data_IF_587109753758
#
_entry.id   IF_587109753758
#
_cell.length_a   1.000
_cell.length_b   1.000
_cell.length_c   1.000
_cell.angle_alpha   90.00
_cell.angle_beta   90.00
_cell.angle_gamma   90.00
#
_symmetry.space_group_name_H-M   'P 1'
#
loop_
_entity.id
_entity.type
_entity.pdbx_description
1 polymer ?
#
# COMPACT_ATOMS: atom_id res chain seq x y z
N UNK A 1 10.26 -17.26 -5.00
CA UNK A 1 10.14 -16.42 -3.86
C UNK A 1 9.17 -14.67 -3.98
N UNK A 2 8.11 -14.50 -3.32
CA UNK A 2 7.32 -13.48 -3.80
C UNK A 2 8.35 -12.44 -2.93
N UNK A 3 9.55 -11.95 -2.97
CA UNK A 3 10.60 -11.57 -1.58
C UNK A 3 9.84 -9.88 -1.42
N UNK A 4 8.83 -9.08 -1.89
CA UNK A 4 8.86 -7.80 -2.04
C UNK A 4 7.38 -7.40 -1.81
N UNK A 5 6.43 -8.04 -2.20
CA UNK A 5 5.04 -7.44 -2.06
C UNK A 5 4.40 -7.48 -0.23
N UNK A 6 3.61 -6.00 -0.44
CA UNK A 6 3.57 -6.14 0.84
C UNK A 6 2.00 -5.30 1.00
N UNK A 7 0.74 -4.89 1.83
CA UNK A 7 -0.12 -4.40 1.84
C UNK A 7 -0.01 -2.76 2.23
N UNK A 8 -0.28 -2.46 1.22
CA UNK A 8 -0.99 -0.45 1.54
C UNK A 8 -1.72 0.27 1.89
N UNK A 9 -1.97 1.05 2.07
CA UNK A 9 -2.63 1.92 2.28
C UNK A 9 -3.56 3.33 1.14
N UNK A 10 -4.58 3.39 0.70
CA UNK A 10 -4.73 4.35 0.08
C UNK A 10 -4.58 5.44 0.89
N UNK A 11 -3.95 6.54 0.30
CA UNK A 11 -3.54 7.98 1.02
C UNK A 11 -4.75 8.82 0.32
N UNK A 12 -4.40 9.35 -1.28
CA UNK A 12 -5.10 9.87 -2.19
C UNK A 12 -5.10 8.84 -3.37
N UNK A 13 -6.22 9.55 -4.55
CA UNK A 13 -6.20 8.77 -6.17
C UNK A 13 -6.68 10.47 -6.83
N UNK A 14 -5.62 10.55 -7.49
CA UNK A 14 -5.49 11.69 -8.39
C UNK A 14 -5.18 10.86 -9.95
N UNK A 15 -6.07 11.64 -10.84
CA UNK A 15 -6.21 11.37 -12.24
C UNK A 15 -4.87 11.51 -12.93
N UNK A 16 -4.36 10.87 -13.85
CA UNK A 16 -3.54 11.67 -14.27
C UNK A 16 -3.68 12.39 -15.54
N UNK A 17 -2.94 13.87 -15.82
CA UNK A 17 -3.25 14.56 -16.78
C UNK A 17 -3.40 14.11 -18.32
N UNK A 18 -3.08 13.03 -18.66
CA UNK A 18 -2.43 12.32 -19.82
C UNK A 18 -3.96 11.86 -20.93
N UNK A 19 -4.39 12.73 -21.90
CA UNK A 19 -5.61 13.25 -22.26
C UNK A 19 -6.48 11.57 -23.30
N UNK A 20 -5.06 10.87 -23.00
CA UNK A 20 -5.33 9.00 -23.55
C UNK A 20 -5.17 7.70 -23.09
N UNK A 21 -5.48 7.99 -22.10
CA UNK A 21 -4.58 6.89 -20.76
C UNK A 21 -5.48 7.05 -19.49
N UNK A 22 -6.79 5.97 -19.81
CA UNK A 22 -7.26 5.85 -18.03
C UNK A 22 -6.95 6.10 -16.78
N UNK A 23 -5.60 6.28 -16.49
CA UNK A 23 -4.65 6.00 -15.61
C UNK A 23 -4.73 7.28 -14.05
N UNK A 24 -5.07 6.40 -13.36
CA UNK A 24 -5.06 6.86 -12.10
C UNK A 24 -3.65 7.08 -11.51
N UNK A 25 -3.27 8.14 -10.99
CA UNK A 25 -1.99 8.29 -9.59
C UNK A 25 -2.54 7.92 -8.28
N UNK A 26 -2.37 7.19 -7.50
CA UNK A 26 -2.20 6.88 -6.42
C UNK A 26 -1.41 6.56 -5.13
N UNK A 27 -1.33 7.61 -4.38
CA UNK A 27 -0.34 7.76 -3.37
C UNK A 27 -1.03 6.39 -2.23
N UNK A 28 0.40 5.74 -1.84
CA UNK A 28 0.09 4.31 -0.58
C UNK A 28 0.59 4.58 0.06
N UNK A 29 0.51 4.34 1.71
CA UNK A 29 1.38 4.06 2.33
C UNK A 29 1.14 2.48 2.85
N UNK A 30 2.89 2.17 2.72
CA UNK A 30 3.50 0.60 2.26
C UNK A 30 4.08 0.59 3.82
N UNK A 31 3.57 1.29 4.77
CA UNK A 31 4.45 1.37 6.13
C UNK A 31 6.10 1.60 5.89
N UNK A 32 6.67 2.33 5.07
CA UNK A 32 7.14 3.39 5.00
C UNK A 32 7.60 4.31 5.58
N UNK A 33 8.61 5.12 5.85
CA UNK A 33 9.09 6.70 6.27
C UNK A 33 8.18 7.39 5.37
N UNK A 34 7.97 7.44 3.38
CA UNK A 34 7.06 7.85 2.67
C UNK A 34 6.39 7.42 1.98
N UNK A 35 5.46 7.84 1.63
CA UNK A 35 4.42 7.15 1.10
C UNK A 35 4.21 7.43 -0.55
N UNK A 36 4.11 5.78 -1.45
CA UNK A 36 4.95 5.36 -2.88
C UNK A 36 3.92 6.22 -3.86
N UNK A 37 3.96 6.63 -4.79
CA UNK A 37 3.09 6.96 -5.94
C UNK A 37 2.98 6.14 -6.67
N UNK A 38 2.17 4.98 -7.29
CA UNK A 38 1.80 4.27 -8.01
C UNK A 38 0.45 4.70 -9.03
N UNK A 39 0.84 4.05 -10.12
CA UNK A 39 0.25 4.68 -11.55
C UNK A 39 -0.37 3.17 -11.76
N UNK A 40 -2.06 3.50 -11.83
CA UNK A 40 -2.56 1.99 -12.09
C UNK A 40 -3.90 2.50 -13.01
N UNK A 41 -4.08 1.41 -14.05
CA UNK A 41 -5.68 1.37 -14.88
C UNK A 41 -7.15 0.85 -14.17
N UNK A 42 -6.22 0.50 -12.93
CA UNK A 42 -7.43 -0.62 -12.71
C UNK A 42 -8.79 0.15 -12.29
N UNK A 43 -10.03 -0.27 -13.08
CA UNK A 43 -11.19 0.53 -12.62
C UNK A 43 -11.61 0.43 -11.29
N UNK A 44 -11.43 -0.52 -10.65
CA UNK A 44 -11.62 -0.73 -9.28
C UNK A 44 -10.93 0.89 -8.47
N UNK A 45 -9.77 1.10 -8.83
CA UNK A 45 -9.30 2.45 -8.21
C UNK A 45 -9.93 3.61 -8.38
N UNK A 46 -10.67 4.00 -7.18
CA UNK A 46 -11.48 5.67 -7.85
C UNK A 46 -11.01 6.55 -6.10
N UNK A 47 -11.97 7.48 -6.18
CA UNK A 47 -11.68 8.31 -4.64
C UNK A 47 -12.17 7.46 -3.74
N UNK A 48 -13.37 6.87 -4.31
CA UNK A 48 -13.52 6.07 -3.35
C UNK A 48 -13.14 5.08 -2.33
N UNK A 49 -11.95 4.29 -3.04
CA UNK A 49 -10.81 3.71 -2.81
C UNK A 49 -9.92 4.52 -1.68
N UNK A 50 -10.03 5.25 -1.40
CA UNK A 50 -9.37 5.95 -0.06
C UNK A 50 -9.30 5.65 0.68
N UNK A 51 -8.19 5.48 1.70
CA UNK A 51 -8.36 4.29 3.07
C UNK A 51 -8.91 3.28 3.08
N UNK A 52 -8.96 2.54 2.26
CA UNK A 52 -8.84 1.00 1.61
C UNK A 52 -7.57 0.64 1.91
N UNK A 53 -7.28 -0.56 2.23
CA UNK A 53 -6.27 -1.63 2.00
C UNK A 53 -5.55 -2.64 0.48
N UNK A 54 -4.89 -2.09 -0.22
CA UNK A 54 -4.61 -3.20 -1.37
C UNK A 54 -3.43 -3.54 -1.68
N UNK A 55 -3.28 -4.69 -1.91
CA UNK A 55 -1.60 -4.76 -2.30
C UNK A 55 -0.85 -4.58 -3.18
N UNK A 56 0.52 -4.47 -3.07
CA UNK A 56 0.89 -3.51 -3.67
C UNK A 56 3.10 -4.39 -3.97
N UNK A 57 3.33 -4.37 -4.96
CA UNK A 57 4.64 -4.98 -5.15
C UNK A 57 5.78 -3.88 -5.38
N UNK A 58 6.51 -3.92 -4.60
CA UNK A 58 7.65 -2.84 -4.36
C UNK A 58 8.87 -3.34 -5.50
N UNK A 59 9.33 -2.39 -5.49
CA UNK A 59 10.74 -1.94 -6.40
C UNK A 59 11.66 -3.35 -5.92
N UNK A 60 12.03 -3.95 -7.27
CA UNK A 60 12.54 -5.69 -6.85
C UNK A 60 11.93 -6.63 -6.46
N UNK A 61 10.38 -6.57 -6.14
CA UNK A 61 9.45 -7.42 -6.44
C UNK A 61 9.33 -8.35 -8.06
N UNK A 62 9.42 -9.47 -8.27
CA UNK A 62 9.09 -10.53 -9.48
C UNK A 62 8.06 -10.78 -9.07
N UNK A 63 6.77 -10.09 -10.14
CA UNK A 63 5.44 -10.32 -10.65
C UNK A 63 5.73 -11.44 -12.16
N UNK A 64 4.89 -12.44 -12.07
CA UNK A 64 5.00 -13.55 -13.18
C UNK A 64 6.01 -13.29 -14.70
N UNK A 65 7.62 -13.24 -13.73
CA UNK A 65 8.53 -12.99 -14.16
C UNK A 65 9.11 -11.87 -14.39
N UNK A 66 8.43 -10.64 -14.50
CA UNK A 66 8.84 -9.09 -14.50
C UNK A 66 9.15 -8.89 -13.18
N UNK A 67 10.76 -8.51 -12.90
CA UNK A 67 10.75 -7.91 -11.93
C UNK A 67 9.94 -6.13 -11.97
N UNK A 68 10.02 -5.68 -10.98
CA UNK A 68 9.10 -4.16 -10.77
C UNK A 68 10.00 -3.25 -10.28
N UNK A 69 10.40 -2.52 -11.23
CA UNK A 69 11.72 -1.19 -11.62
C UNK A 69 10.49 -0.07 -11.39
N UNK A 70 11.38 1.29 -10.65
CA UNK A 70 10.45 2.58 -10.51
C UNK A 70 10.57 2.63 -12.22
N UNK A 71 9.43 3.16 -12.55
CA UNK A 71 9.41 4.14 -14.06
C UNK A 71 8.55 4.15 -14.35
N UNK A 72 8.76 5.85 -15.55
CA UNK A 72 7.53 6.91 -15.37
C UNK A 72 6.69 6.65 -16.16
N UNK A 73 5.32 6.32 -15.75
CA UNK A 73 4.21 5.87 -16.50
C UNK A 73 2.96 6.89 -16.43
N UNK A 74 3.08 7.63 -17.80
CA UNK A 74 2.10 9.01 -17.67
C UNK A 74 2.59 10.02 -17.34
N UNK A 75 3.75 10.06 -17.48
CA UNK A 75 4.77 11.40 -16.54
C UNK A 75 4.65 11.17 -15.47
N UNK A 76 4.14 10.32 -14.58
CA UNK A 76 3.70 10.47 -13.25
C UNK A 76 5.22 9.13 -12.75
N UNK A 77 6.32 9.52 -11.95
CA UNK A 77 6.90 8.30 -11.47
C UNK A 77 6.61 7.54 -10.91
N UNK A 78 6.47 5.80 -11.25
CA UNK A 78 5.71 4.51 -10.55
C UNK A 78 6.63 4.18 -9.84
N UNK A 79 6.31 3.43 -8.32
CA UNK A 79 7.86 3.44 -7.48
C UNK A 79 6.88 1.69 -6.86
N UNK A 80 5.64 1.41 -7.87
CA UNK A 80 5.64 0.08 -7.45
C UNK A 80 4.51 -0.09 -8.32
N UNK A 81 3.55 -1.40 -8.80
CA UNK A 81 2.71 -2.23 -9.02
C UNK A 81 1.88 -2.75 -8.26
N UNK A 82 0.47 -2.23 -8.29
CA UNK A 82 -0.86 -2.81 -7.70
C UNK A 82 -1.22 -4.27 -8.57
N UNK A 83 -1.04 -5.09 -7.17
CA UNK A 83 -1.54 -6.51 -7.75
C UNK A 83 -2.66 -6.89 -7.52
N UNK A 84 -3.34 -7.58 -8.54
CA UNK A 84 -4.42 -8.49 -9.05
C UNK A 84 -4.53 -9.46 -8.27
N UNK A 85 -6.01 -10.18 -8.11
CA UNK A 85 -5.89 -11.46 -7.57
C UNK A 85 -5.54 -12.77 -8.45
N UNK A 86 -4.83 -12.99 -9.40
CA UNK A 86 -4.40 -13.60 -10.65
C UNK A 86 -2.82 -13.46 -10.24
N UNK A 87 -2.14 -11.98 -10.12
CA UNK A 87 -1.10 -12.06 -9.68
C UNK A 87 -0.67 -12.75 -8.21
N UNK A 88 -1.83 -12.54 -7.45
CA UNK A 88 -1.57 -13.33 -6.07
C UNK A 88 -1.69 -14.66 -6.32
N UNK A 89 -1.93 -15.48 -7.63
CA UNK A 89 -2.91 -16.60 -7.31
C UNK A 89 -3.78 -16.95 -6.70
N UNK A 90 -4.59 -15.45 -6.33
CA UNK A 90 -5.65 -16.20 -5.57
C UNK A 90 -6.74 -16.83 -6.71
N UNK A 91 -7.65 -17.91 -5.94
CA UNK A 91 -8.25 -18.67 -6.71
C UNK A 91 -9.87 -17.56 -7.01
N UNK A 92 -10.27 -17.26 -7.68
CA UNK A 92 -11.23 -16.35 -8.72
C UNK A 92 -10.78 -14.91 -8.28
N UNK A 93 -10.99 -14.02 -9.15
CA UNK A 93 -10.75 -12.99 -9.55
C UNK A 93 -10.92 -12.03 -11.02
N UNK A 94 -10.61 -11.07 -11.17
CA UNK A 94 -10.39 -10.86 -12.61
C UNK A 94 -9.07 -9.64 -12.60
N UNK A 95 -8.00 -10.44 -14.04
CA UNK A 95 -7.02 -9.99 -14.65
C UNK A 95 -7.29 -7.91 -14.66
N UNK A 96 -6.50 -7.35 -14.01
CA UNK A 96 -6.13 -5.91 -13.61
C UNK A 96 -7.25 -5.46 -12.61
N UNK A 97 -7.72 -6.10 -11.54
CA UNK A 97 -8.31 -5.34 -10.43
C UNK A 97 -7.77 -5.48 -9.08
N UNK A 98 -7.48 -3.95 -8.27
CA UNK A 98 -6.45 -4.48 -7.49
C UNK A 98 -7.67 -4.82 -6.63
N UNK A 99 -5.96 -5.96 -5.63
CA UNK A 99 -6.35 -6.57 -4.81
C UNK A 99 -6.84 -5.89 -3.82
N UNK A 100 -7.80 -5.81 -2.94
CA UNK A 100 -8.03 -5.36 -1.80
C UNK A 100 -8.05 -6.50 -0.43
N UNK A 101 -7.63 -6.22 0.54
CA UNK A 101 -7.48 -6.50 1.83
C UNK A 101 -8.35 -5.96 3.05
N UNK A 102 -8.90 -6.56 4.02
CA UNK A 102 -9.33 -6.18 5.01
C UNK A 102 -8.64 -5.19 5.53
N UNK A 103 -9.06 -4.39 6.58
CA UNK A 103 -8.12 -3.37 7.38
C UNK A 103 -7.29 -4.19 8.78
N UNK A 104 -7.95 -5.60 9.01
CA UNK A 104 -7.03 -6.33 9.41
C UNK A 104 -5.52 -6.63 9.39
N UNK A 105 -4.99 -6.05 8.04
CA UNK A 105 -3.72 -6.48 7.61
C UNK A 105 -3.30 -4.49 7.67
N UNK A 106 -2.40 -4.30 8.45
CA UNK A 106 -2.12 -3.26 8.28
C UNK A 106 -0.72 -2.82 7.46
N UNK A 107 -0.49 -1.90 7.09
CA UNK A 107 0.41 -1.18 5.90
C UNK A 107 2.07 -1.36 6.13
N UNK A 108 2.30 -2.09 5.25
CA UNK A 108 3.96 -2.54 5.07
C UNK A 108 4.11 -4.11 6.13
N UNK A 109 2.69 -4.60 5.77
CA UNK A 109 2.41 -6.09 6.28
C UNK A 109 2.26 -7.06 5.30
N UNK A 110 2.37 -8.60 5.17
CA UNK A 110 2.66 -9.35 4.44
C UNK A 110 1.53 -10.11 3.71
N UNK A 111 0.83 -9.70 2.49
CA UNK A 111 -0.45 -9.98 1.68
C UNK A 111 -0.49 -11.73 2.05
N UNK A 112 -2.65 -11.85 2.08
CA UNK A 112 -2.98 -13.13 2.59
C UNK A 112 -1.88 -13.72 1.48
N UNK A 113 -1.78 -15.04 1.33
CA UNK A 113 -1.79 -16.28 0.72
C UNK A 113 -3.14 -16.76 -0.33
N UNK A 114 -4.05 -16.54 0.84
CA UNK A 114 -5.42 -16.82 -0.28
C UNK A 114 -6.33 -15.17 -0.10
N UNK A 115 -7.21 -15.59 -1.39
CA UNK A 115 -8.11 -14.44 -1.17
C UNK A 115 -9.04 -14.17 0.52
N UNK A 116 -9.17 -13.05 0.60
CA UNK A 116 -10.10 -13.35 1.98
C UNK A 116 -10.99 -13.29 1.72
N UNK A 117 -12.07 -14.17 2.28
CA UNK A 117 -13.28 -13.89 2.45
C UNK A 117 -13.92 -13.18 2.63
N UNK A 118 -14.57 -12.17 2.00
CA UNK A 118 -15.41 -10.70 2.72
C UNK A 118 -16.22 -11.15 3.54
N UNK A 119 -16.82 -12.46 3.75
CA UNK A 119 -18.00 -13.43 4.40
C UNK A 119 -17.94 -14.29 5.02
N UNK A 120 -16.96 -14.16 5.93
CA UNK A 120 -16.71 -15.03 7.65
C UNK A 120 -16.74 -16.69 7.00
N UNK A 121 -16.52 -17.04 6.06
CA UNK A 121 -17.02 -18.46 6.19
C UNK A 121 -14.87 -19.31 5.77
N UNK A 122 -14.60 -19.46 6.82
CA UNK A 122 -13.20 -19.86 7.00
C UNK A 122 -12.69 -20.96 5.85
N UNK A 123 -11.88 -20.72 5.25
CA UNK A 123 -11.20 -21.79 4.17
C UNK A 123 -10.28 -22.07 4.14
N UNK A 124 -9.36 -22.92 4.70
CA UNK A 124 -8.11 -23.54 4.95
C UNK A 124 -6.67 -22.96 4.47
N UNK A 125 -6.16 -22.11 4.71
CA UNK A 125 -4.67 -23.00 5.20
C UNK A 125 -4.22 -21.59 6.36
N UNK A 126 -4.06 -21.61 7.36
CA UNK A 126 -2.73 -20.26 8.19
C UNK A 126 -1.46 -21.27 8.17
N UNK A 127 -1.27 -21.21 7.35
CA UNK A 127 1.18 -20.73 7.34
C UNK A 127 1.07 -19.51 7.85
N UNK A 128 0.83 -19.75 9.10
CA UNK A 128 1.73 -18.60 9.58
C UNK A 128 3.30 -19.48 9.66
N UNK A 129 3.90 -18.75 9.50
CA UNK A 129 5.20 -18.04 10.60
C UNK A 129 5.60 -17.13 10.69
N UNK A 130 5.09 -17.14 11.70
CA UNK A 130 5.82 -15.76 13.19
C UNK A 130 7.16 -16.38 13.29
N UNK A 131 8.52 -15.28 13.81
CA UNK A 131 7.95 -14.04 14.81
C UNK A 131 9.72 -13.44 13.53
N UNK A 132 9.22 -11.92 14.07
CA UNK A 132 10.43 -11.15 14.76
C UNK A 132 10.55 -10.09 13.24
N UNK A 133 10.03 -9.48 13.34
CA UNK A 133 10.60 -7.94 13.50
C UNK A 133 10.60 -7.01 14.34
N UNK A 134 10.45 -6.83 15.51
CA UNK A 134 11.91 -6.33 15.99
C UNK A 134 11.34 -4.37 16.28
N UNK A 135 10.77 -3.91 17.38
CA UNK A 135 10.99 -2.85 17.93
C UNK A 135 11.98 -1.67 17.39
N UNK A 136 11.18 -0.75 17.31
CA UNK A 136 11.67 0.66 17.08
C UNK A 136 10.45 1.79 17.48
N UNK A 137 10.67 1.54 19.15
CA UNK A 137 10.52 3.08 19.78
C UNK A 137 11.83 3.35 20.34
N UNK A 138 12.29 4.39 19.65
CA UNK A 138 12.93 5.21 20.56
C UNK A 138 12.36 6.38 21.20
N UNK A 139 11.97 6.54 22.40
CA UNK A 139 11.99 7.66 23.49
C UNK A 139 12.47 9.21 22.43
N UNK A 140 11.28 9.48 22.50
CA UNK A 140 11.59 11.55 22.68
C UNK A 140 11.17 11.63 23.88
N UNK A 141 11.88 11.67 24.69
CA UNK A 141 11.21 12.07 26.31
C UNK A 141 12.68 13.30 26.18
N UNK A 142 11.86 14.84 26.19
CA UNK A 142 12.82 15.95 27.33
C UNK A 142 13.69 16.24 26.33
N UNK A 143 13.95 17.38 25.79
CA UNK A 143 14.27 19.02 26.48
C UNK A 143 13.73 19.76 25.41
N UNK A 144 12.65 20.74 25.86
CA UNK A 144 12.78 21.84 25.71
C UNK A 144 11.82 22.49 26.40
N UNK A 145 11.59 22.50 27.71
CA UNK A 145 12.08 23.61 28.92
C UNK A 145 11.24 24.84 28.57
N UNK A 146 10.92 24.95 30.51
CA UNK A 146 9.93 25.54 31.08
C UNK A 146 10.63 27.23 30.84
N UNK A 147 10.34 28.12 29.28
CA UNK A 147 10.39 29.29 29.24
C UNK A 147 10.02 29.59 27.72
N UNK A 148 8.32 29.56 27.75
CA UNK A 148 7.86 30.86 27.02
C UNK A 148 6.38 30.82 27.69
N UNK A 149 5.67 30.64 28.61
CA UNK A 149 4.76 30.76 29.10
C UNK A 149 4.11 32.32 29.09
N UNK A 150 4.54 33.69 28.93
CA UNK A 150 4.55 35.18 28.97
C UNK A 150 5.41 35.60 28.30
N UNK A 151 4.12 36.27 27.24
CA UNK A 151 4.39 36.89 26.56
C UNK A 151 3.29 36.84 25.56
N UNK A 152 1.91 36.84 25.67
CA UNK A 152 0.84 37.57 25.61
C UNK A 152 1.45 39.09 25.47
N UNK A 153 1.77 39.56 24.12
CA UNK A 153 2.07 40.88 23.96
C UNK A 153 0.64 41.36 23.45
N UNK A 154 -0.50 41.68 24.29
CA UNK A 154 -1.07 42.79 23.71
C UNK A 154 -1.48 43.21 25.27
N UNK A 155 -1.14 44.11 25.58
CA UNK A 155 -1.14 45.24 26.54
C UNK A 155 0.11 46.25 26.30
#
# INVERSE_FOLDING_TARGET
>A
VMMSVVVGKVLSVSPTPKKNDKLNCVSLDVGQEEPISVVTNAPNIAPRTVGKHVVVALVGAEVDGLVVARRSVGGIMSEGMLMDSQALGWSGGANGIAALVPESFPPGSDPPTSRPRMDGASGGNVSSPSPAAAAAEPIFEKKQTKEERKAQAKA
#
